data_IF_016747136034
#
_entry.id   IF_016747136034
#
_cell.length_a   1.000
_cell.length_b   1.000
_cell.length_c   1.000
_cell.angle_alpha   90.00
_cell.angle_beta   90.00
_cell.angle_gamma   90.00
#
_symmetry.space_group_name_H-M   'P 1'
#
loop_
_entity.id
_entity.type
_entity.pdbx_description
1 polymer ?
#
# COMPACT_ATOMS: atom_id res chain seq x y z
N UNK A 1 -6.30 -7.44 23.30
CA UNK A 1 -5.61 -8.29 22.28
C UNK A 1 -5.19 -6.86 20.76
N UNK A 2 -4.17 -7.09 20.13
CA UNK A 2 -3.75 -6.54 19.21
C UNK A 2 -4.78 -6.31 18.05
N UNK A 3 -5.30 -5.09 17.64
CA UNK A 3 -6.26 -5.18 16.54
C UNK A 3 -5.64 -4.51 15.41
N UNK A 4 -5.77 -5.50 14.51
CA UNK A 4 -4.80 -4.19 12.96
C UNK A 4 -5.67 -4.03 12.17
N UNK A 5 -5.51 -3.01 11.04
CA UNK A 5 -6.33 -2.64 9.92
C UNK A 5 -5.52 -3.03 8.84
N UNK A 6 -6.46 -3.04 7.69
CA UNK A 6 -5.20 -3.75 6.26
C UNK A 6 -5.65 -2.37 4.96
N UNK A 7 -4.91 -2.70 4.38
CA UNK A 7 -4.84 -1.50 2.94
C UNK A 7 -4.09 -1.94 2.23
N UNK A 8 -4.14 -1.71 0.66
CA UNK A 8 -3.51 -1.72 -0.24
C UNK A 8 -3.32 -0.10 -0.72
N UNK A 9 -2.60 0.30 -1.27
CA UNK A 9 -1.98 1.29 -2.33
C UNK A 9 -1.24 1.06 -3.65
N UNK A 10 -1.85 1.55 -4.78
CA UNK A 10 -1.00 0.90 -6.02
C UNK A 10 -0.32 2.40 -6.34
N UNK A 11 1.14 2.02 -6.94
CA UNK A 11 2.34 2.00 -6.51
C UNK A 11 2.41 2.80 -8.71
N UNK A 12 1.04 1.79 -9.36
CA UNK A 12 1.82 2.26 -10.61
C UNK A 12 2.32 3.76 -10.95
N UNK A 13 1.51 4.84 -10.28
CA UNK A 13 2.41 6.23 -10.43
C UNK A 13 2.28 6.51 -9.85
N UNK A 14 3.68 5.94 -8.99
CA UNK A 14 4.36 6.62 -7.95
C UNK A 14 4.54 8.37 -7.88
N UNK A 15 4.79 9.15 -8.78
CA UNK A 15 4.97 10.12 -8.89
C UNK A 15 3.93 11.42 -8.24
N UNK A 16 2.45 10.49 -8.95
CA UNK A 16 1.23 10.93 -8.35
C UNK A 16 0.87 10.44 -6.89
N UNK A 17 1.60 9.45 -6.11
CA UNK A 17 1.03 9.23 -5.34
C UNK A 17 1.95 9.51 -4.28
N UNK A 18 3.23 10.24 -4.49
CA UNK A 18 3.81 10.63 -3.08
C UNK A 18 3.24 11.13 -2.02
N UNK A 19 2.15 12.32 -2.52
CA UNK A 19 1.46 12.99 -0.89
C UNK A 19 0.71 11.68 -0.70
N UNK A 20 0.21 10.83 -1.39
CA UNK A 20 -1.21 9.90 -0.56
C UNK A 20 0.11 8.87 0.37
N UNK A 21 1.14 8.89 -0.17
CA UNK A 21 2.03 7.78 0.86
C UNK A 21 2.35 8.68 2.11
N UNK A 22 2.85 9.94 1.88
CA UNK A 22 3.13 10.96 2.58
C UNK A 22 1.70 10.65 3.92
N UNK A 23 0.37 10.91 3.33
CA UNK A 23 -0.54 11.31 4.68
C UNK A 23 -0.94 10.05 4.93
N UNK A 24 -0.59 8.67 4.29
CA UNK A 24 -0.63 7.39 4.81
C UNK A 24 0.34 6.79 5.78
N UNK A 25 1.55 7.24 5.52
CA UNK A 25 2.43 7.52 6.81
C UNK A 25 1.92 8.53 7.90
N UNK A 26 1.48 9.57 7.68
CA UNK A 26 0.78 10.21 9.06
C UNK A 26 -0.27 9.50 9.50
N UNK A 27 -0.61 8.93 9.11
CA UNK A 27 -2.45 8.44 9.42
C UNK A 27 -1.72 6.92 10.77
N UNK A 28 -0.51 6.79 10.30
CA UNK A 28 0.13 5.67 10.69
C UNK A 28 0.51 4.18 10.08
N UNK A 29 -0.04 4.32 8.90
CA UNK A 29 0.12 3.00 8.13
C UNK A 29 1.40 2.74 7.62
N UNK A 30 1.97 1.32 7.99
CA UNK A 30 3.16 0.83 8.03
C UNK A 30 3.22 -0.34 6.61
N UNK A 31 4.33 -0.46 5.65
CA UNK A 31 4.09 -0.91 4.43
C UNK A 31 4.75 -2.30 5.56
N UNK A 32 4.09 -3.52 4.82
CA UNK A 32 4.49 -4.74 5.55
C UNK A 32 4.77 -5.17 4.18
N UNK A 33 4.84 -5.13 2.89
CA UNK A 33 5.30 -5.67 1.73
C UNK A 33 4.96 -4.97 0.30
N UNK A 34 5.49 -5.73 -0.74
CA UNK A 34 5.34 -5.30 -2.15
C UNK A 34 5.02 -6.45 -2.76
N UNK A 35 3.72 -6.23 -3.97
CA UNK A 35 3.37 -7.24 -4.62
C UNK A 35 3.53 -6.90 -5.99
N UNK A 36 4.36 -7.39 -7.44
CA UNK A 36 4.38 -7.01 -8.43
C UNK A 36 3.22 -7.72 -9.12
N UNK A 37 2.03 -7.65 -10.08
CA UNK A 37 1.08 -8.25 -10.78
C UNK A 37 1.39 -7.93 -11.83
N UNK A 38 1.02 -8.77 -12.81
CA UNK A 38 1.39 -8.78 -13.68
C UNK A 38 -0.33 -9.03 -14.82
N UNK A 39 -0.42 -8.47 -15.51
CA UNK A 39 -1.55 -8.24 -16.32
C UNK A 39 -1.51 -9.43 -17.19
N UNK A 40 -2.72 -9.97 -17.38
CA UNK A 40 -3.29 -11.38 -18.04
C UNK A 40 -2.88 -11.56 -19.65
N UNK A 41 -2.32 -9.75 -20.30
CA UNK A 41 -2.04 -9.55 -21.49
C UNK A 41 -0.65 -9.91 -21.68
N UNK A 42 0.18 -9.87 -21.08
CA UNK A 42 2.06 -9.87 -21.21
C UNK A 42 2.46 -8.96 -20.21
N UNK A 43 4.37 -9.19 -20.38
CA UNK A 43 5.38 -8.71 -19.54
C UNK A 43 5.11 -7.22 -19.36
N UNK A 44 4.63 -6.25 -20.00
CA UNK A 44 4.84 -5.23 -19.99
C UNK A 44 4.15 -3.83 -19.47
N UNK A 45 3.19 -4.64 -18.08
CA UNK A 45 2.59 -3.70 -17.14
C UNK A 45 2.75 -4.53 -15.95
N UNK A 46 3.74 -4.16 -15.23
CA UNK A 46 3.78 -4.86 -13.83
C UNK A 46 3.18 -3.65 -12.94
N UNK A 47 2.47 -4.17 -12.08
CA UNK A 47 1.75 -3.07 -11.52
C UNK A 47 2.54 -3.39 -9.80
N UNK A 48 2.97 -2.48 -9.07
CA UNK A 48 3.69 -2.71 -8.14
C UNK A 48 2.89 -2.40 -7.02
N UNK A 49 2.02 -3.19 -6.02
CA UNK A 49 1.45 -2.61 -5.30
C UNK A 49 2.03 -2.90 -3.48
N UNK A 50 1.98 -1.58 -3.01
CA UNK A 50 1.92 -2.06 -1.47
C UNK A 50 0.85 -2.91 -0.84
N UNK A 51 1.40 -3.62 -0.21
CA UNK A 51 0.68 -4.02 1.76
C UNK A 51 0.61 -3.22 2.63
N UNK A 52 -0.48 -2.92 3.32
CA UNK A 52 -0.22 -2.02 4.40
C UNK A 52 -1.05 -2.22 5.51
N UNK A 53 -0.49 -2.05 6.86
CA UNK A 53 -0.99 -2.20 7.81
C UNK A 53 -1.40 -1.13 9.02
N UNK A 54 -1.97 -1.20 9.88
CA UNK A 54 -2.00 0.17 10.92
C UNK A 54 -2.81 -0.75 12.50
N UNK A 55 -2.36 -0.12 12.90
CA UNK A 55 -2.57 -0.60 14.40
C UNK A 55 -3.82 0.04 14.78
N UNK A 56 -5.11 -0.25 15.67
CA UNK A 56 -6.23 0.48 15.55
C UNK A 56 -6.02 0.40 17.01
N UNK A 57 -6.11 1.71 17.97
CA UNK A 57 -6.36 2.22 19.21
C UNK A 57 -7.27 1.31 19.85
N UNK A 58 -6.76 1.12 21.44
CA UNK A 58 -7.71 0.39 21.95
C UNK A 58 -8.17 1.37 23.22
N UNK A 59 -9.29 1.82 22.87
CA UNK A 59 -10.22 3.45 22.88
C UNK A 59 -10.99 3.02 24.66
#
# INVERSE_FOLDING_TARGET
MERWEYKVADLTKVEKNIDELNRLGGEGWEAVGMVSTWGAGGFKFVHPIALLKRRVPEG
#
